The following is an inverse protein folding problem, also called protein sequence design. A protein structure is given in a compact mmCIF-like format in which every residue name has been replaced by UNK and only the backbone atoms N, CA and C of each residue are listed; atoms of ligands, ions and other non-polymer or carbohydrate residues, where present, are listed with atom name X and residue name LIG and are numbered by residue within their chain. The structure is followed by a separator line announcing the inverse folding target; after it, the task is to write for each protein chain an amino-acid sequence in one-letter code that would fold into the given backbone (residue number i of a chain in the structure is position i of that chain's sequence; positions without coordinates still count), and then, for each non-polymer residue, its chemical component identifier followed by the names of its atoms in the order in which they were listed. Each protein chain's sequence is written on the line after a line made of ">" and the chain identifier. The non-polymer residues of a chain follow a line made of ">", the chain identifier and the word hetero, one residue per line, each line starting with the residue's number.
data_IF_018771309855
#
_entry.id   IF_018771309855
#
_cell.length_a   1.000
_cell.length_b   1.000
_cell.length_c   1.000
_cell.angle_alpha   90.00
_cell.angle_beta   90.00
_cell.angle_gamma   90.00
#
_symmetry.space_group_name_H-M   'P 1'
#
loop_
_entity.id
_entity.type
_entity.pdbx_description
1 polymer ?
#
# COMPACT_ATOMS: atom_id res chain seq x y z
N UNK A 1 -2.04 -1.26 -10.73
CA UNK A 1 -3.12 -1.56 -10.95
C UNK A 1 -3.75 -0.59 -9.69
N UNK A 2 -4.38 0.79 -10.52
CA UNK A 2 -5.44 1.88 -9.42
C UNK A 2 -7.12 0.96 -9.80
N UNK A 3 -7.51 0.21 -9.42
CA UNK A 3 -8.98 -0.46 -9.25
C UNK A 3 -9.74 0.22 -8.81
N UNK A 4 -11.41 0.14 -9.40
CA UNK A 4 -12.16 0.88 -9.19
C UNK A 4 -12.18 2.44 -9.00
N UNK A 5 -11.44 3.26 -9.57
CA UNK A 5 -11.19 4.78 -9.57
C UNK A 5 -12.52 5.40 -10.50
N UNK A 6 -13.26 5.97 -10.03
CA UNK A 6 -12.54 6.93 -9.14
C UNK A 6 -13.09 6.56 -7.35
N UNK A 7 -12.25 6.65 -6.86
CA UNK A 7 -12.62 6.67 -5.44
C UNK A 7 -13.88 8.22 -4.79
N UNK A 8 -13.87 7.52 -3.49
CA UNK A 8 -15.07 8.33 -3.30
C UNK A 8 -14.70 9.38 -2.29
N UNK A 9 -13.39 9.25 -1.80
CA UNK A 9 -13.06 10.00 -0.56
C UNK A 9 -11.54 10.74 -1.04
N UNK A 10 -11.19 10.08 -2.43
CA UNK A 10 -9.50 10.73 -2.81
C UNK A 10 -9.77 10.59 -4.19
N UNK A 11 -8.59 12.07 -4.67
CA UNK A 11 -8.48 12.46 -5.77
C UNK A 11 -7.21 11.66 -6.59
N UNK A 12 -7.11 10.27 -7.69
CA UNK A 12 -6.13 10.05 -8.40
C UNK A 12 -5.92 11.01 -9.19
N UNK A 13 -4.84 11.81 -9.12
CA UNK A 13 -4.36 12.33 -10.32
C UNK A 13 -3.39 11.75 -11.10
N UNK A 14 -2.37 10.55 -10.93
CA UNK A 14 -1.52 9.56 -11.59
C UNK A 14 -1.51 8.47 -11.26
N UNK A 15 -1.30 7.47 -12.02
CA UNK A 15 -1.13 5.88 -11.52
C UNK A 15 -0.50 5.38 -12.59
N UNK A 16 0.48 4.95 -12.55
CA UNK A 16 1.51 4.21 -13.39
C UNK A 16 2.21 3.10 -12.74
N UNK A 17 2.19 2.00 -12.96
CA UNK A 17 3.01 0.68 -12.51
C UNK A 17 3.57 0.08 -13.36
N UNK A 18 4.72 -0.12 -13.26
CA UNK A 18 5.79 -0.94 -14.73
C UNK A 18 6.26 -2.28 -14.02
N UNK A 19 5.84 -3.25 -14.46
CA UNK A 19 6.47 -4.41 -14.08
C UNK A 19 7.95 -4.49 -14.42
N UNK A 20 8.63 -4.90 -13.77
CA UNK A 20 10.15 -5.46 -14.59
C UNK A 20 10.41 -6.74 -14.25
N UNK A 21 11.14 -7.30 -14.99
CA UNK A 21 11.35 -8.81 -14.65
C UNK A 21 12.76 -8.79 -13.85
N UNK A 22 12.45 -9.90 -13.36
CA UNK A 22 13.31 -10.30 -12.08
C UNK A 22 13.88 -8.53 -11.20
N UNK A 23 13.43 -8.02 -11.33
CA UNK A 23 13.27 -6.87 -10.29
C UNK A 23 11.90 -6.29 -9.84
N UNK A 24 11.80 -5.16 -8.81
CA UNK A 24 10.51 -4.85 -7.86
C UNK A 24 10.03 -4.04 -9.18
N UNK A 25 8.51 -3.96 -9.32
CA UNK A 25 7.60 -3.23 -10.10
C UNK A 25 8.08 -1.61 -9.75
N UNK A 26 7.86 -1.06 -10.22
CA UNK A 26 8.07 0.31 -10.23
C UNK A 26 6.56 1.20 -10.08
N UNK A 27 6.04 1.94 -9.34
CA UNK A 27 5.27 2.43 -8.97
C UNK A 27 4.89 3.67 -8.44
N UNK A 28 4.24 4.47 -10.04
CA UNK A 28 4.24 6.03 -9.59
C UNK A 28 3.00 6.84 -9.45
N UNK A 29 2.61 7.02 -8.60
CA UNK A 29 1.00 7.30 -7.71
C UNK A 29 1.00 8.99 -7.15
N UNK A 30 0.24 9.58 -7.78
CA UNK A 30 -0.05 10.83 -6.89
C UNK A 30 -1.92 10.68 -6.79
N UNK A 31 -2.23 11.12 -5.22
CA UNK A 31 -3.08 10.67 -4.93
C UNK A 31 -3.55 11.96 -3.69
N UNK A 32 -4.53 12.70 -4.13
CA UNK A 32 -4.81 14.13 -3.42
C UNK A 32 -6.00 13.43 -2.43
N UNK A 33 -6.00 13.20 -0.95
CA UNK A 33 -6.54 13.09 0.09
C UNK A 33 -6.92 14.33 0.61
N UNK A 34 -8.01 14.83 0.71
CA UNK A 34 -8.58 16.29 0.92
C UNK A 34 -9.15 16.06 2.42
N UNK A 35 -9.06 15.33 2.88
CA UNK A 35 -9.25 14.68 4.39
C UNK A 35 -8.46 14.45 5.35
N UNK A 36 -8.22 14.69 6.53
CA UNK A 36 -7.40 13.66 7.42
C UNK A 36 -8.08 12.48 7.52
N UNK A 37 -6.97 11.31 7.81
CA UNK A 37 -7.01 10.28 7.82
C UNK A 37 -6.39 9.73 9.27
N UNK A 38 -7.05 9.71 10.21
CA UNK A 38 -6.64 8.77 11.76
C UNK A 38 -6.51 7.35 11.55
N UNK A 39 -6.71 6.83 10.67
CA UNK A 39 -7.52 5.39 10.69
C UNK A 39 -7.16 4.87 9.03
N UNK A 40 -6.23 3.78 8.57
CA UNK A 40 -6.22 3.26 7.47
C UNK A 40 -6.47 2.06 7.20
N UNK A 41 -7.09 1.22 6.27
CA UNK A 41 -7.11 -0.01 6.44
C UNK A 41 -5.82 -0.69 5.37
N UNK A 42 -5.13 -1.16 5.48
CA UNK A 42 -4.06 -1.95 4.19
C UNK A 42 -4.35 -3.26 4.28
N UNK A 43 -5.02 -3.35 2.63
CA UNK A 43 -5.18 -5.00 2.38
C UNK A 43 -4.02 -5.16 1.53
N UNK A 44 -3.12 -6.10 1.76
CA UNK A 44 -2.43 -6.79 0.28
C UNK A 44 -2.87 -7.90 -0.01
N UNK A 45 -3.31 -8.11 -1.31
CA UNK A 45 -3.71 -9.15 -2.13
C UNK A 45 -2.87 -9.71 -3.24
N UNK A 46 -2.18 -10.65 -3.12
CA UNK A 46 -1.55 -11.43 -4.02
C UNK A 46 -1.87 -12.42 -4.91
N UNK A 47 -2.97 -12.69 -5.73
CA UNK A 47 -3.32 -13.41 -6.49
C UNK A 47 -2.44 -14.10 -7.91
N UNK A 48 -1.70 -15.35 -7.22
CA UNK A 48 -1.03 -15.89 -8.16
C UNK A 48 -1.52 -17.04 -9.15
N UNK A 49 -1.68 -16.67 -10.37
CA UNK A 49 -2.09 -17.85 -10.96
C UNK A 49 -1.28 -19.13 -11.27
N UNK A 50 -1.07 -20.28 -10.56
CA UNK A 50 -0.34 -21.23 -10.93
C UNK A 50 -1.47 -22.43 -12.04
N UNK A 51 -0.96 -22.93 -13.00
CA UNK A 51 -1.76 -24.41 -13.89
C UNK A 51 -2.31 -25.38 -12.63
N UNK A 52 -1.74 -25.75 -12.14
CA UNK A 52 -2.45 -26.42 -10.62
C UNK A 52 -2.92 -25.34 -9.05
N UNK A 53 -4.18 -25.47 -9.13
CA UNK A 53 -5.10 -25.06 -7.66
C UNK A 53 -3.86 -25.25 -6.98
N UNK A 54 -2.94 -24.24 -6.01
CA UNK A 54 -2.80 -24.59 -4.64
C UNK A 54 -2.90 -22.91 -4.54
N UNK A 55 -3.41 -22.58 -3.53
CA UNK A 55 -3.39 -21.19 -3.43
C UNK A 55 -2.22 -20.34 -2.28
N UNK A 56 -1.13 -19.72 -2.65
CA UNK A 56 -0.58 -18.65 -2.45
C UNK A 56 -1.58 -17.33 -2.58
N UNK A 57 -2.85 -17.68 -1.34
CA UNK A 57 -3.54 -16.22 -1.63
C UNK A 57 -3.27 -15.80 0.27
N UNK A 58 -1.90 -14.58 -0.45
CA UNK A 58 -1.64 -13.56 0.90
C UNK A 58 -2.61 -12.59 0.63
N UNK A 59 -3.61 -12.43 1.87
CA UNK A 59 -4.29 -12.07 1.79
C UNK A 59 -4.23 -11.63 3.53
N UNK A 60 -3.46 -9.99 3.65
CA UNK A 60 -2.66 -9.93 4.24
C UNK A 60 -3.15 -8.63 4.63
N UNK A 61 -3.78 -8.13 5.73
CA UNK A 61 -4.52 -6.47 6.49
C UNK A 61 -3.46 -6.17 7.69
N UNK A 62 -3.54 -4.64 7.66
CA UNK A 62 -3.22 -4.47 8.54
C UNK A 62 -4.17 -2.96 8.41
N UNK A 63 -3.82 -2.44 10.03
CA UNK A 63 -4.13 -0.79 10.30
C UNK A 63 -2.83 -0.30 9.96
N UNK A 64 -2.87 1.00 9.02
CA UNK A 64 -2.08 1.60 8.64
C UNK A 64 -1.02 2.10 9.74
N UNK A 65 -1.89 2.86 10.09
CA UNK A 65 -1.55 3.75 11.62
C UNK A 65 -0.52 2.97 12.14
N UNK A 66 -1.28 2.00 12.91
CA UNK A 66 -0.48 1.22 14.07
C UNK A 66 0.87 0.37 13.42
N UNK A 67 0.74 0.18 12.18
CA UNK A 67 2.53 -0.38 11.34
C UNK A 67 3.03 0.53 11.35
N UNK A 68 3.27 1.67 11.05
CA UNK A 68 3.61 3.11 10.99
C UNK A 68 3.92 3.84 12.41
N UNK A 69 3.22 3.03 13.22
CA UNK A 69 3.65 3.53 14.75
C UNK A 69 4.85 2.52 15.31
N UNK A 70 4.69 1.42 15.66
CA UNK A 70 5.44 -0.12 16.09
C UNK A 70 5.95 -0.66 15.00
N UNK A 71 7.03 -1.19 15.41
CA UNK A 71 8.10 -2.36 14.76
C UNK A 71 7.40 -3.52 15.30
N UNK A 72 6.14 -4.11 16.16
CA UNK A 72 5.97 -5.30 16.75
C UNK A 72 6.81 -6.02 15.79
N UNK A 73 7.29 -6.95 16.63
CA UNK A 73 7.77 -7.89 16.15
C UNK A 73 7.46 -9.19 15.51
N UNK A 74 5.86 -8.48 14.99
CA UNK A 74 4.99 -9.69 14.14
C UNK A 74 6.21 -9.53 12.83
N UNK A 75 6.41 -10.80 12.00
CA UNK A 75 7.10 -10.59 10.17
C UNK A 75 6.34 -10.38 9.68
N UNK A 76 5.18 -10.39 9.45
CA UNK A 76 3.88 -9.80 8.27
C UNK A 76 4.11 -8.57 8.47
N UNK A 77 3.77 -7.57 9.25
CA UNK A 77 4.16 -6.41 9.92
C UNK A 77 5.24 -5.51 8.86
N UNK A 78 6.54 -6.44 9.59
CA UNK A 78 7.85 -6.46 9.37
C UNK A 78 8.01 -5.93 7.87
N UNK A 79 7.41 -6.93 7.00
CA UNK A 79 7.34 -7.55 5.24
C UNK A 79 6.55 -6.04 4.89
N UNK A 80 5.50 -6.19 5.50
CA UNK A 80 4.61 -5.11 4.91
C UNK A 80 5.09 -3.61 5.16
N UNK A 81 5.95 -3.30 5.93
CA UNK A 81 6.68 -2.35 6.70
C UNK A 81 7.48 -2.02 5.50
N UNK A 82 8.04 -2.91 5.13
CA UNK A 82 9.71 -2.49 4.22
C UNK A 82 9.37 -2.55 2.27
N UNK A 83 7.85 -3.65 2.63
CA UNK A 83 7.41 -3.50 0.90
C UNK A 83 6.66 -1.72 0.74
N UNK A 84 6.05 -1.33 1.66
CA UNK A 84 5.80 0.50 2.00
C UNK A 84 6.46 1.57 1.66
N UNK A 85 7.90 0.85 2.38
CA UNK A 85 9.18 1.88 2.65
C UNK A 85 9.84 1.61 1.03
N UNK A 86 10.01 0.35 0.54
CA UNK A 86 10.15 0.54 -0.96
C UNK A 86 9.28 1.17 -2.13
N UNK A 87 8.02 0.91 -2.20
CA UNK A 87 7.38 1.30 -2.41
C UNK A 87 6.96 2.75 -2.78
N UNK A 88 6.80 2.75 -1.87
CA UNK A 88 5.88 4.16 -1.11
C UNK A 88 6.32 5.01 -0.08
N UNK A 89 7.66 5.44 0.11
CA UNK A 89 8.63 6.16 1.38
C UNK A 89 7.90 6.92 1.34
N UNK A 90 7.61 7.91 0.43
CA UNK A 90 6.62 9.10 1.04
C UNK A 90 5.71 9.41 2.32
N UNK A 91 4.98 8.32 1.96
CA UNK A 91 3.65 7.57 2.64
C UNK A 91 4.25 6.90 4.53
N UNK A 92 5.70 6.57 4.80
CA UNK A 92 5.64 5.63 5.50
C UNK A 92 6.32 6.87 6.76
N UNK A 93 5.13 7.75 6.83
CA UNK A 93 4.94 8.56 8.50
C UNK A 93 3.72 7.97 9.31
N UNK A 94 4.79 8.22 10.60
CA UNK A 94 3.32 8.46 11.78
C UNK A 94 2.22 9.28 11.19
N UNK A 95 0.88 8.58 11.42
CA UNK A 95 -0.31 9.30 11.24
C UNK A 95 -0.64 10.98 11.63
N UNK A 96 -1.29 11.64 11.23
CA UNK A 96 -2.40 11.41 10.37
C UNK A 96 -2.03 11.44 9.05
N UNK A 97 -2.67 10.63 7.99
CA UNK A 97 -2.71 11.23 6.50
C UNK A 97 -3.31 11.94 5.95
N UNK A 98 -3.13 13.16 5.09
CA UNK A 98 -4.21 13.26 4.05
C UNK A 98 -3.95 15.11 4.57
N UNK A 99 -2.84 15.35 5.20
CA UNK A 99 -2.06 16.54 4.71
C UNK A 99 -1.26 16.60 4.48
N UNK A 100 -1.24 16.86 2.83
CA UNK A 100 0.19 17.26 2.53
C UNK A 100 1.11 18.40 3.06
N UNK A 101 1.86 18.45 3.88
CA UNK A 101 2.41 19.80 3.93
C UNK A 101 3.59 19.93 2.52
N UNK A 102 3.03 21.27 2.39
CA UNK A 102 3.69 21.65 1.38
C UNK A 102 5.10 22.05 1.42
#
# INVERSE_FOLDING_TARGET
>A
LCIDTPYKETILHECRMIFRRNQRPLLNVSLEAPKKYNYLMIQFQAHYKFKKFLPFLIDIKAEGCDLMRDRKNDPTHRWMYGVLKDLMSSLVHPCPFGVCFS
#
